data_IF_697956694918
#
_entry.id   IF_697956694918
#
_cell.length_a   1.000
_cell.length_b   1.000
_cell.length_c   1.000
_cell.angle_alpha   90.00
_cell.angle_beta   90.00
_cell.angle_gamma   90.00
#
_symmetry.space_group_name_H-M   'P 1'
#
loop_
_entity.id
_entity.type
_entity.pdbx_description
1 polymer ?
#
# COMPACT_ATOMS: atom_id res chain seq x y z
N UNK A 1 13.88 11.53 11.37
CA UNK A 1 13.27 10.93 10.52
C UNK A 1 12.14 11.56 9.13
N UNK A 2 12.53 11.34 8.43
CA UNK A 2 11.63 12.31 7.28
C UNK A 2 9.94 11.47 7.73
N UNK A 3 8.76 12.91 7.31
CA UNK A 3 7.42 13.26 7.77
C UNK A 3 7.15 11.62 6.73
N UNK A 4 7.91 11.12 5.64
CA UNK A 4 7.87 10.15 4.88
C UNK A 4 8.03 8.76 5.34
N UNK A 5 9.46 8.28 5.76
CA UNK A 5 9.95 7.58 6.63
C UNK A 5 9.06 6.75 7.53
N UNK A 6 8.22 8.10 8.23
CA UNK A 6 7.54 7.65 9.85
C UNK A 6 6.39 7.23 8.78
N UNK A 7 5.57 7.44 7.62
CA UNK A 7 4.27 6.89 7.09
C UNK A 7 4.95 5.23 6.70
N UNK A 8 5.83 4.89 6.18
CA UNK A 8 6.63 3.97 5.50
C UNK A 8 6.55 2.89 7.13
N UNK A 9 7.40 3.16 8.08
CA UNK A 9 7.19 2.72 9.36
C UNK A 9 5.71 2.21 9.82
N UNK A 10 5.03 3.26 10.09
CA UNK A 10 3.59 2.87 10.01
C UNK A 10 3.00 1.72 9.40
N UNK A 11 2.93 1.93 7.89
CA UNK A 11 2.48 1.00 7.30
C UNK A 11 2.97 -0.34 7.69
N UNK A 12 4.34 -0.28 7.45
CA UNK A 12 4.74 -1.86 7.79
C UNK A 12 4.46 -2.34 9.35
N UNK A 13 3.89 -1.49 10.73
CA UNK A 13 3.46 -1.35 11.50
C UNK A 13 1.98 -2.14 11.52
N UNK A 14 1.20 -1.28 10.38
CA UNK A 14 0.10 -1.30 9.94
C UNK A 14 -0.38 -3.16 9.74
N UNK A 15 0.57 -3.59 8.55
CA UNK A 15 0.46 -4.78 8.26
C UNK A 15 0.99 -6.01 9.44
N UNK A 16 1.68 -5.64 9.92
CA UNK A 16 1.90 -6.85 10.82
C UNK A 16 0.61 -7.05 12.15
N UNK A 17 0.27 -5.94 12.20
CA UNK A 17 -1.16 -5.90 12.90
C UNK A 17 -1.99 -6.72 12.21
N UNK A 18 -2.75 -5.87 11.17
CA UNK A 18 -3.73 -6.94 10.07
C UNK A 18 -3.49 -8.26 10.38
N UNK A 19 -2.02 -8.75 9.55
CA UNK A 19 -1.70 -10.19 9.44
C UNK A 19 -2.07 -11.05 10.81
N UNK A 20 -1.70 -10.15 11.99
CA UNK A 20 -1.75 -11.50 13.23
C UNK A 20 -3.43 -11.05 13.54
N UNK A 21 -4.16 -9.85 13.12
CA UNK A 21 -5.88 -10.51 12.84
C UNK A 21 -6.50 -11.22 12.20
N UNK A 22 -5.22 -11.75 11.02
CA UNK A 22 -5.78 -12.68 9.73
C UNK A 22 -6.99 -12.00 8.91
N UNK A 23 -6.89 -10.80 8.95
CA UNK A 23 -7.83 -10.02 7.75
C UNK A 23 -7.29 -9.40 6.59
N UNK A 24 -7.57 -10.80 5.79
CA UNK A 24 -7.10 -10.72 4.63
C UNK A 24 -7.05 -9.28 3.66
N UNK A 25 -8.29 -9.15 3.74
CA UNK A 25 -8.78 -8.07 3.03
C UNK A 25 -7.91 -6.64 3.77
N UNK A 26 -7.56 -6.27 4.97
CA UNK A 26 -7.11 -5.36 5.19
C UNK A 26 -5.66 -5.34 4.74
N UNK A 27 -4.91 -6.54 4.95
CA UNK A 27 -3.68 -6.99 4.43
C UNK A 27 -2.93 -6.27 3.03
N UNK A 28 -4.12 -6.73 2.19
CA UNK A 28 -4.12 -6.32 0.73
C UNK A 28 -4.39 -4.73 0.75
N UNK A 29 -4.99 -4.31 1.28
CA UNK A 29 -4.99 -2.96 1.24
C UNK A 29 -3.89 -2.30 1.46
N UNK A 30 -2.73 -2.54 2.95
CA UNK A 30 -1.68 -2.21 3.03
C UNK A 30 -0.64 -2.44 2.40
N UNK A 31 -0.40 -3.74 2.00
CA UNK A 31 0.30 -4.33 0.56
C UNK A 31 0.42 -3.14 -0.19
N UNK A 32 -0.91 -3.03 -1.26
CA UNK A 32 -1.29 -2.31 -2.28
C UNK A 32 -0.73 -1.06 -1.91
N UNK A 33 -0.91 -0.59 -1.01
CA UNK A 33 -0.64 0.92 -0.03
C UNK A 33 1.46 0.49 -0.22
N UNK A 34 1.71 -0.12 0.12
CA UNK A 34 3.13 -0.15 0.16
C UNK A 34 3.79 -0.20 -0.90
N UNK A 35 3.10 -0.90 -2.47
CA UNK A 35 4.26 -1.17 -3.41
C UNK A 35 4.04 0.26 -4.08
N UNK A 36 2.82 0.83 -3.75
CA UNK A 36 2.25 2.54 -4.99
C UNK A 36 3.49 3.41 -3.91
N UNK A 37 3.74 3.73 -2.72
CA UNK A 37 4.40 4.38 -2.29
C UNK A 37 5.94 4.00 -2.37
N UNK A 38 6.06 3.05 -2.44
CA UNK A 38 7.65 2.37 -2.72
C UNK A 38 7.94 3.05 -4.39
N UNK A 39 6.74 3.02 -4.93
CA UNK A 39 6.57 3.69 -6.90
C UNK A 39 6.98 5.26 -6.56
N UNK A 40 6.32 5.87 -5.81
CA UNK A 40 6.37 7.40 -5.72
C UNK A 40 7.63 7.26 -5.08
N UNK A 41 8.69 7.15 -4.46
CA UNK A 41 9.86 7.47 -3.41
C UNK A 41 10.99 6.77 -4.94
N UNK A 42 10.64 5.98 -5.53
CA UNK A 42 11.54 5.69 -6.79
C UNK A 42 11.97 7.10 -7.68
N UNK A 43 10.20 7.55 -7.85
CA UNK A 43 10.16 8.43 -9.01
C UNK A 43 10.72 9.54 -8.16
N UNK A 44 10.63 9.80 -7.28
CA UNK A 44 11.58 11.56 -6.11
C UNK A 44 13.04 11.09 -6.31
N UNK A 45 13.31 9.98 -6.53
CA UNK A 45 14.69 9.26 -6.77
C UNK A 45 15.69 9.40 -7.57
N UNK A 46 14.79 9.66 -8.59
CA UNK A 46 14.72 9.70 -10.22
C UNK A 46 14.63 8.62 -10.92
N UNK A 47 14.73 7.47 -10.30
CA UNK A 47 14.55 5.99 -10.91
C UNK A 47 12.92 5.94 -11.49
N UNK A 48 12.95 6.18 -12.44
CA UNK A 48 11.56 6.12 -13.07
C UNK A 48 11.17 4.56 -13.50
N UNK A 49 12.38 3.94 -14.22
CA UNK A 49 12.16 2.84 -14.31
C UNK A 49 11.94 1.76 -13.55
N UNK A 50 12.25 1.51 -12.48
CA UNK A 50 11.89 1.08 -11.06
C UNK A 50 10.57 1.44 -10.85
N UNK A 51 10.47 2.52 -10.52
CA UNK A 51 8.60 3.50 -10.25
C UNK A 51 7.69 2.77 -11.13
N UNK A 52 7.72 2.84 -12.53
CA UNK A 52 6.81 2.67 -14.01
C UNK A 52 7.03 0.83 -13.11
N UNK A 53 8.14 0.38 -12.96
CA UNK A 53 7.86 -1.28 -12.68
C UNK A 53 6.97 -1.69 -11.74
N UNK A 54 7.18 -0.94 -10.21
CA UNK A 54 6.39 -1.08 -9.23
C UNK A 54 4.55 -0.71 -9.61
N UNK A 55 4.66 0.66 -10.20
CA UNK A 55 3.46 0.82 -10.14
C UNK A 55 2.80 -0.39 -11.21
N UNK A 56 2.95 -0.85 -12.13
CA UNK A 56 2.36 -2.31 -12.76
C UNK A 56 2.56 -3.44 -12.26
N UNK A 57 3.21 -3.67 -11.31
CA UNK A 57 2.85 -4.49 -9.93
C UNK A 57 1.70 -4.34 -9.03
N UNK A 58 1.15 -2.77 -8.72
CA UNK A 58 0.58 -2.10 -8.05
C UNK A 58 -1.27 -2.41 -9.10
N UNK A 59 -0.84 -2.16 -9.72
CA UNK A 59 -1.80 -2.75 -10.72
C UNK A 59 -2.18 -3.97 -11.47
N UNK A 60 -1.42 -4.90 -11.36
CA UNK A 60 -1.58 -6.48 -11.21
C UNK A 60 -2.54 -6.66 -10.07
N UNK A 61 -1.62 -6.59 -8.92
CA UNK A 61 -2.13 -6.76 -8.01
C UNK A 61 -3.10 -6.41 -7.23
N UNK A 62 -3.98 -5.14 -7.81
CA UNK A 62 -5.46 -4.36 -8.15
C UNK A 62 -6.64 -5.87 -8.38
N UNK A 63 -5.74 -6.11 -9.80
CA UNK A 63 -6.59 -6.57 -10.86
C UNK A 63 -6.93 -8.36 -10.24
N UNK A 64 -5.57 -8.76 -9.53
CA UNK A 64 -6.46 -9.47 -9.11
C UNK A 64 -7.01 -9.71 -7.34
N UNK A 65 -6.56 -8.93 -6.90
CA UNK A 65 -7.60 -8.57 -5.30
C UNK A 65 -7.95 -7.36 -5.51
N UNK A 66 -9.05 -6.93 -5.71
CA UNK A 66 -9.59 -6.09 -6.13
C UNK A 66 -9.70 -4.85 -4.93
N UNK A 67 -9.34 -4.11 -4.15
CA UNK A 67 -9.83 -3.76 -3.45
C UNK A 67 -10.76 -3.17 -2.83
N UNK A 68 -11.65 -3.80 -1.57
CA UNK A 68 -13.32 -3.47 -1.34
C UNK A 68 -13.09 -1.98 -0.72
N UNK A 69 -13.86 -1.29 -1.67
CA UNK A 69 -14.29 -0.16 -1.50
C UNK A 69 -14.82 -0.18 0.06
N UNK A 70 -14.06 0.64 0.75
CA UNK A 70 -14.79 0.65 2.09
C UNK A 70 -15.77 1.84 1.91
N UNK A 71 -17.18 0.90 2.01
CA UNK A 71 -18.73 1.44 2.11
C UNK A 71 -18.00 2.25 3.23
N UNK A 72 -18.12 3.55 3.52
CA UNK A 72 -18.46 4.51 4.49
C UNK A 72 -19.57 3.92 5.10
N UNK A 73 -20.12 2.95 6.16
CA UNK A 73 -21.02 2.99 7.16
C UNK A 73 -20.66 4.53 8.00
N UNK A 74 -21.08 5.38 7.59
CA UNK A 74 -21.58 6.92 8.23
C UNK A 74 -22.96 5.91 8.55
N UNK A 75 -22.69 5.75 9.96
CA UNK A 75 -23.79 5.12 10.93
C UNK A 75 -25.06 6.90 10.88
N UNK A 76 -25.90 6.42 11.11
CA UNK A 76 -27.12 7.16 11.29
C UNK A 76 -26.79 8.46 11.96
#
# INVERSE_FOLDING_TARGET
MSKLENVTAELCDQLMIEASSGDLNCIKNTVAMLIEYSACELARHKNSEASILLLDVAKEFERTFPREKQRHQSIL
#
